data_IF_360963350433
#
_entry.id   IF_360963350433
#
_cell.length_a   1.000
_cell.length_b   1.000
_cell.length_c   1.000
_cell.angle_alpha   90.00
_cell.angle_beta   90.00
_cell.angle_gamma   90.00
#
_symmetry.space_group_name_H-M   'P 1'
#
loop_
_entity.id
_entity.type
_entity.pdbx_description
1 polymer ?
#
# COMPACT_ATOMS: atom_id res chain seq x y z
N UNK A 1 28.79 39.60 -11.49
CA UNK A 1 27.49 40.21 -10.73
C UNK A 1 28.06 39.60 -9.21
N UNK A 2 27.70 40.34 -8.50
CA UNK A 2 27.58 39.61 -7.07
C UNK A 2 27.18 38.42 -6.75
N UNK A 3 28.15 37.24 -6.18
CA UNK A 3 27.40 35.98 -6.20
C UNK A 3 26.09 35.95 -4.77
N UNK A 4 26.45 36.65 -4.17
CA UNK A 4 25.01 36.83 -2.82
C UNK A 4 23.67 37.34 -4.10
N UNK A 5 23.87 38.75 -4.40
CA UNK A 5 23.24 38.80 -5.22
C UNK A 5 22.20 37.92 -6.34
N UNK A 6 23.01 37.28 -6.74
CA UNK A 6 22.57 35.44 -7.76
C UNK A 6 21.95 35.00 -6.63
N UNK A 7 21.97 34.79 -5.85
CA UNK A 7 21.20 33.56 -4.67
C UNK A 7 20.63 34.28 -4.19
N UNK A 8 20.11 35.25 -4.12
CA UNK A 8 19.25 36.39 -3.38
C UNK A 8 18.04 36.07 -4.40
N UNK A 9 18.71 36.07 -5.62
CA UNK A 9 17.43 36.60 -6.79
C UNK A 9 16.90 35.39 -7.10
N UNK A 10 17.72 34.49 -7.54
CA UNK A 10 17.60 32.89 -7.96
C UNK A 10 16.63 32.19 -6.53
N UNK A 11 16.95 31.95 -5.39
CA UNK A 11 15.90 31.81 -4.10
C UNK A 11 14.73 31.73 -4.24
N UNK A 12 14.34 33.82 -4.06
CA UNK A 12 13.52 34.14 -4.51
C UNK A 12 12.26 34.47 -5.38
N UNK A 13 12.73 33.71 -6.22
CA UNK A 13 11.77 33.72 -7.90
C UNK A 13 11.34 31.93 -7.45
N UNK A 14 12.70 31.14 -7.26
CA UNK A 14 11.83 29.27 -6.71
C UNK A 14 10.82 29.58 -5.83
N UNK A 15 11.00 30.16 -4.70
CA UNK A 15 10.06 30.52 -3.66
C UNK A 15 8.85 30.87 -4.27
N UNK A 16 8.92 32.32 -5.04
CA UNK A 16 7.51 32.93 -6.20
C UNK A 16 7.07 31.96 -6.78
N UNK A 17 7.74 31.11 -7.80
CA UNK A 17 7.10 29.74 -8.55
C UNK A 17 6.58 28.70 -7.47
N UNK A 18 7.42 28.17 -6.30
CA UNK A 18 6.63 27.53 -5.51
C UNK A 18 5.12 27.99 -5.17
N UNK A 19 5.08 29.18 -4.72
CA UNK A 19 3.83 29.53 -4.32
C UNK A 19 2.99 29.22 -5.39
N UNK A 20 3.30 30.04 -6.47
CA UNK A 20 2.21 29.76 -7.51
C UNK A 20 1.72 28.24 -8.04
N UNK A 21 2.51 27.60 -7.97
CA UNK A 21 2.26 25.84 -7.94
C UNK A 21 1.44 25.42 -6.47
N UNK A 22 1.65 26.06 -5.85
CA UNK A 22 0.88 25.95 -3.93
C UNK A 22 -0.60 26.11 -4.42
N UNK A 23 -0.59 27.46 -4.71
CA UNK A 23 -2.12 27.83 -4.52
C UNK A 23 -2.57 27.86 -6.25
N UNK A 24 -2.41 27.54 -7.48
CA UNK A 24 -2.82 27.60 -8.42
C UNK A 24 -3.16 26.02 -8.77
N UNK A 25 -2.43 25.42 -9.20
CA UNK A 25 -2.89 24.08 -9.46
C UNK A 25 -2.82 22.58 -8.19
N UNK A 26 -2.31 23.61 -6.76
CA UNK A 26 -2.30 22.48 -6.08
C UNK A 26 -3.90 22.19 -5.92
N UNK A 27 -4.57 23.57 -5.22
CA UNK A 27 -5.91 24.08 -4.62
C UNK A 27 -6.93 23.25 -5.50
N UNK A 28 -7.09 24.17 -7.39
CA UNK A 28 -7.65 23.53 -7.97
C UNK A 28 -8.04 22.24 -7.84
N UNK A 29 -6.85 20.80 -8.20
CA UNK A 29 -7.08 19.42 -7.68
C UNK A 29 -6.98 18.92 -6.60
N UNK A 30 -7.24 19.39 -5.28
CA UNK A 30 -7.76 19.44 -4.09
C UNK A 30 -9.20 19.44 -4.27
N UNK A 31 -9.83 20.25 -4.99
CA UNK A 31 -11.08 20.47 -5.04
C UNK A 31 -11.92 19.66 -5.72
N UNK A 32 -11.24 19.41 -6.81
CA UNK A 32 -11.31 18.13 -7.66
C UNK A 32 -11.67 17.34 -6.99
N UNK A 33 -10.39 16.33 -6.81
CA UNK A 33 -10.08 15.12 -6.13
C UNK A 33 -11.57 15.08 -5.15
N UNK A 34 -11.45 15.87 -4.03
CA UNK A 34 -12.10 15.82 -2.77
C UNK A 34 -13.78 15.82 -3.20
N UNK A 35 -14.40 16.01 -4.86
CA UNK A 35 -15.16 16.06 -5.11
C UNK A 35 -15.87 14.62 -5.72
N UNK A 36 -14.83 13.99 -6.47
CA UNK A 36 -14.65 13.18 -7.84
C UNK A 36 -14.47 11.67 -7.08
N UNK A 37 -13.67 11.74 -6.61
CA UNK A 37 -13.10 10.26 -6.47
C UNK A 37 -12.08 9.22 -4.91
N UNK A 38 -12.51 9.14 -4.21
CA UNK A 38 -12.41 8.28 -3.13
C UNK A 38 -11.31 7.36 -3.35
N UNK A 39 -11.68 6.38 -4.03
CA UNK A 39 -11.39 4.94 -4.41
C UNK A 39 -10.61 4.61 -5.10
N UNK A 40 -9.86 5.70 -5.92
CA UNK A 40 -8.72 4.99 -7.35
C UNK A 40 -8.02 5.96 -6.79
N UNK A 41 -7.07 5.14 -7.07
CA UNK A 41 -5.05 5.57 -6.46
C UNK A 41 -4.62 7.04 -8.56
N UNK A 42 -5.92 7.35 -9.02
CA UNK A 42 -5.72 8.42 -10.12
C UNK A 42 -5.17 9.80 -9.44
N UNK A 43 -5.63 9.70 -8.25
CA UNK A 43 -5.00 11.16 -7.20
C UNK A 43 -3.20 11.17 -7.65
N UNK A 44 -3.05 10.40 -7.52
CA UNK A 44 -1.19 10.02 -7.34
C UNK A 44 -0.54 10.47 -8.27
N UNK A 45 -0.73 10.49 -8.93
CA UNK A 45 -0.12 11.04 -10.65
C UNK A 45 -0.10 12.36 -10.64
N UNK A 46 -1.25 12.83 -10.76
CA UNK A 46 -1.77 14.32 -10.84
C UNK A 46 -1.25 15.10 -9.35
N UNK A 47 -0.98 14.26 -8.02
CA UNK A 47 -0.72 14.84 -7.43
C UNK A 47 0.70 14.96 -7.22
N UNK A 48 1.54 13.87 -7.29
CA UNK A 48 2.69 13.97 -8.20
C UNK A 48 3.47 14.87 -8.87
N UNK A 49 2.54 15.10 -9.77
CA UNK A 49 2.92 16.05 -10.52
C UNK A 49 2.87 17.52 -10.69
N UNK A 50 2.55 17.74 -9.12
CA UNK A 50 2.27 19.36 -8.14
C UNK A 50 3.45 19.11 -7.44
N UNK A 51 3.42 18.41 -6.45
CA UNK A 51 4.31 17.94 -5.73
C UNK A 51 5.89 18.19 -5.87
N UNK A 52 6.23 17.16 -7.07
CA UNK A 52 7.46 17.40 -6.97
C UNK A 52 8.08 18.79 -7.86
N UNK A 53 7.58 19.47 -8.68
CA UNK A 53 8.04 20.73 -9.30
C UNK A 53 8.02 21.52 -7.72
N UNK A 54 6.81 21.43 -6.85
CA UNK A 54 7.01 22.63 -5.74
C UNK A 54 7.76 22.48 -4.81
N UNK A 55 8.63 21.13 -4.28
CA UNK A 55 9.42 20.69 -3.90
C UNK A 55 10.93 20.64 -3.97
N UNK A 56 11.20 20.25 -5.35
CA UNK A 56 12.09 20.90 -5.64
C UNK A 56 12.51 22.36 -6.30
N UNK A 57 11.69 23.21 -6.46
CA UNK A 57 11.89 24.61 -6.44
C UNK A 57 12.00 25.30 -5.08
N UNK A 58 11.67 24.31 -3.62
CA UNK A 58 11.52 25.10 -1.95
C UNK A 58 13.24 24.34 -2.11
N UNK A 59 13.82 23.29 -2.68
CA UNK A 59 15.52 22.67 -2.58
C UNK A 59 15.88 23.71 -2.83
N UNK A 60 16.05 23.96 -4.24
CA UNK A 60 16.58 25.08 -4.66
C UNK A 60 17.04 26.53 -3.83
N UNK A 61 15.69 26.58 -3.89
CA UNK A 61 15.80 27.94 -2.43
C UNK A 61 16.47 27.75 -1.24
N UNK A 62 16.30 26.22 -0.55
CA UNK A 62 17.15 26.05 0.56
C UNK A 62 18.80 25.81 0.24
N UNK A 63 18.98 25.51 -0.96
CA UNK A 63 20.39 25.21 -1.34
C UNK A 63 21.01 26.84 -1.55
N UNK A 64 20.40 27.92 -2.08
CA UNK A 64 20.80 29.24 -2.11
C UNK A 64 20.70 29.75 -0.65
N UNK A 65 19.89 29.56 0.22
CA UNK A 65 20.09 29.61 2.03
C UNK A 65 21.57 29.00 2.13
N UNK A 66 21.55 28.06 2.10
CA UNK A 66 22.50 27.16 2.69
C UNK A 66 23.50 27.83 2.28
N UNK A 67 24.14 28.35 0.87
CA UNK A 67 25.09 28.87 0.00
C UNK A 67 25.55 30.40 0.76
N UNK A 68 24.40 30.99 1.43
CA UNK A 68 24.64 32.40 1.42
C UNK A 68 24.81 32.58 3.40
N UNK A 69 24.91 31.16 3.79
CA UNK A 69 25.52 31.33 5.12
C UNK A 69 23.91 30.83 6.32
N UNK A 70 22.78 31.02 5.41
CA UNK A 70 21.44 30.85 6.53
C UNK A 70 21.76 30.14 7.50
N UNK A 71 22.55 29.26 7.36
CA UNK A 71 22.80 27.63 8.33
C UNK A 71 24.34 27.74 9.06
N UNK A 72 24.61 28.63 9.33
CA UNK A 72 25.53 29.03 9.69
C UNK A 72 26.03 29.03 11.24
N UNK A 73 24.46 29.64 11.62
CA UNK A 73 24.89 28.85 13.58
C UNK A 73 24.49 27.17 13.77
N UNK A 74 24.51 26.70 12.55
CA UNK A 74 24.52 25.11 13.16
C UNK A 74 26.17 24.75 13.40
N UNK A 75 27.17 25.07 13.03
CA UNK A 75 28.28 24.78 12.98
C UNK A 75 28.63 23.36 12.30
N UNK A 76 27.82 23.12 11.61
CA UNK A 76 28.33 22.09 10.64
C UNK A 76 29.07 21.94 9.74
N UNK A 77 29.83 20.81 9.06
CA UNK A 77 30.80 21.59 7.82
C UNK A 77 29.78 21.87 6.71
N UNK A 78 30.25 21.96 5.81
CA UNK A 78 29.42 22.05 4.23
C UNK A 78 28.41 21.43 3.45
N UNK A 79 29.56 20.18 3.65
CA UNK A 79 29.22 19.02 2.98
C UNK A 79 27.79 18.66 3.95
N UNK A 80 27.87 18.81 5.05
CA UNK A 80 27.14 17.86 5.65
C UNK A 80 25.57 19.11 5.78
N UNK A 81 25.85 20.30 5.76
CA UNK A 81 24.33 21.10 5.29
C UNK A 81 23.77 20.92 4.58
N UNK A 82 24.72 20.85 3.30
CA UNK A 82 24.24 20.34 2.48
C UNK A 82 22.90 19.34 1.89
N UNK A 83 23.79 18.17 2.50
CA UNK A 83 22.85 17.07 3.01
C UNK A 83 21.80 17.09 3.74
N UNK A 84 21.82 17.53 4.79
CA UNK A 84 20.96 18.13 5.65
C UNK A 84 19.57 18.77 5.00
N UNK A 85 19.81 20.01 4.20
CA UNK A 85 19.21 20.06 3.24
C UNK A 85 18.09 19.84 2.55
N UNK A 86 18.96 18.47 1.63
CA UNK A 86 18.43 17.55 0.98
C UNK A 86 17.05 16.97 1.13
N UNK A 87 18.11 16.14 2.40
CA UNK A 87 17.45 15.37 3.28
C UNK A 87 16.20 15.72 3.91
N UNK A 88 16.16 17.26 4.32
CA UNK A 88 15.35 17.95 5.05
C UNK A 88 14.08 17.84 3.95
N UNK A 89 14.09 18.59 2.66
CA UNK A 89 13.48 18.49 1.31
C UNK A 89 12.64 17.43 1.29
N UNK A 90 13.37 16.25 0.96
CA UNK A 90 12.92 15.09 1.16
C UNK A 90 12.19 14.99 1.96
N UNK A 91 12.21 15.01 2.85
CA UNK A 91 10.95 14.23 4.44
C UNK A 91 10.09 15.94 4.70
N UNK A 92 10.00 17.00 4.12
CA UNK A 92 9.18 17.53 3.83
C UNK A 92 8.37 17.36 2.93
N UNK A 93 9.04 17.05 1.51
CA UNK A 93 7.62 16.48 0.49
C UNK A 93 7.19 15.08 0.86
N UNK A 94 7.62 14.45 1.56
CA UNK A 94 6.90 12.95 1.89
C UNK A 94 5.77 13.09 2.54
N UNK A 95 6.01 13.90 3.89
CA UNK A 95 5.09 14.24 5.13
C UNK A 95 3.90 15.51 4.32
N UNK A 96 4.11 16.17 3.11
CA UNK A 96 3.14 16.58 2.72
C UNK A 96 2.42 15.92 1.79
N UNK A 97 3.06 15.04 0.83
CA UNK A 97 2.17 13.96 0.51
C UNK A 97 1.90 13.08 1.16
N UNK A 98 1.49 12.39 2.28
CA UNK A 98 1.17 11.87 3.58
C UNK A 98 0.59 12.36 3.90
N UNK A 99 0.02 14.06 3.98
CA UNK A 99 -0.97 14.91 4.43
C UNK A 99 -2.32 14.88 3.48
N UNK A 100 -1.36 14.95 2.12
CA UNK A 100 -2.42 15.15 0.86
C UNK A 100 -3.24 13.67 0.84
N UNK A 101 -2.34 13.00 1.16
CA UNK A 101 -3.51 11.18 0.82
C UNK A 101 -4.78 11.32 2.20
N UNK A 102 -4.02 11.83 3.51
CA UNK A 102 -5.03 11.85 4.32
C UNK A 102 -6.18 12.15 3.84
N UNK A 103 -5.79 13.46 3.39
CA UNK A 103 -6.67 14.78 2.87
C UNK A 103 -7.85 14.19 1.96
N UNK A 104 -7.18 13.64 1.26
CA UNK A 104 -8.08 12.86 0.15
C UNK A 104 -9.05 11.82 0.80
N UNK A 105 -7.82 10.83 1.27
CA UNK A 105 -8.76 9.33 1.65
C UNK A 105 -8.79 9.52 3.25
N UNK A 106 -9.21 10.79 3.78
CA UNK A 106 -9.94 11.00 5.17
C UNK A 106 -10.29 9.70 5.61
N UNK A 107 -9.73 8.67 6.70
CA UNK A 107 -10.31 7.45 7.90
C UNK A 107 -11.10 8.02 8.30
N UNK A 108 -11.11 7.85 9.78
CA UNK A 108 -12.29 8.92 10.53
C UNK A 108 -12.06 10.39 11.08
N UNK A 109 -10.59 10.97 10.84
CA UNK A 109 -10.24 11.94 11.03
C UNK A 109 -10.85 12.99 10.36
N UNK A 110 -11.41 14.08 10.55
CA UNK A 110 -12.10 15.22 9.56
C UNK A 110 -10.52 16.10 8.77
N UNK A 111 -10.70 16.09 7.72
CA UNK A 111 -10.36 17.11 6.87
C UNK A 111 -9.43 18.21 6.89
N UNK A 112 -10.23 18.63 7.73
CA UNK A 112 -9.76 19.94 8.37
C UNK A 112 -8.49 19.87 9.13
N UNK A 113 -8.03 19.03 9.42
CA UNK A 113 -7.08 18.28 10.27
C UNK A 113 -5.29 18.54 9.77
N UNK A 114 -5.81 18.35 8.52
CA UNK A 114 -4.64 18.09 7.38
C UNK A 114 -4.63 18.99 6.70
N UNK A 115 -5.42 19.88 6.19
CA UNK A 115 -4.58 21.22 5.83
C UNK A 115 -4.23 22.36 6.21
N UNK A 116 -4.06 22.21 7.69
CA UNK A 116 -2.95 23.14 7.94
C UNK A 116 -0.99 22.51 7.09
N UNK A 117 -1.65 20.98 7.69
CA UNK A 117 0.15 20.25 7.57
C UNK A 117 0.47 20.93 5.67
N UNK A 118 -0.60 20.64 4.96
CA UNK A 118 -0.52 20.66 3.54
C UNK A 118 -0.12 22.30 2.89
N UNK A 119 -0.73 23.28 4.02
CA UNK A 119 -0.45 24.67 3.22
C UNK A 119 1.22 25.29 4.13
N UNK A 120 0.96 24.79 5.33
CA UNK A 120 1.98 26.01 6.29
C UNK A 120 3.17 25.35 6.08
N UNK A 121 3.37 23.70 6.01
CA UNK A 121 4.70 23.01 5.63
C UNK A 121 5.74 23.83 4.48
N UNK A 122 4.48 24.17 3.18
CA UNK A 122 5.44 24.65 2.16
C UNK A 122 5.75 26.27 2.43
N UNK A 123 4.59 26.89 2.64
CA UNK A 123 4.47 28.22 3.15
C UNK A 123 5.57 28.26 4.14
N UNK A 124 6.20 27.98 5.30
CA UNK A 124 6.92 28.26 6.31
C UNK A 124 8.42 28.32 5.85
N UNK A 125 8.69 27.05 5.14
CA UNK A 125 9.98 26.60 4.22
C UNK A 125 9.93 27.93 3.20
N UNK A 126 9.07 28.44 2.38
CA UNK A 126 9.87 29.39 1.50
C UNK A 126 9.73 30.97 2.57
N UNK A 127 8.89 31.20 3.49
CA UNK A 127 8.83 32.27 4.54
C UNK A 127 10.25 32.12 5.22
N UNK A 128 10.77 30.89 5.72
CA UNK A 128 12.16 30.85 6.10
C UNK A 128 13.60 31.52 5.16
N UNK A 129 13.28 30.90 4.03
CA UNK A 129 14.14 31.03 2.97
C UNK A 129 14.30 32.69 2.31
N UNK A 130 13.19 33.09 2.06
CA UNK A 130 12.83 34.65 1.83
C UNK A 130 13.52 35.54 3.18
N UNK A 131 13.20 35.27 4.71
CA UNK A 131 13.57 36.02 5.42
C UNK A 131 15.29 35.98 6.03
N UNK A 132 15.73 34.41 5.51
CA UNK A 132 16.93 34.11 5.42
C UNK A 132 17.89 35.00 4.30
N UNK A 133 17.51 35.05 2.76
CA UNK A 133 17.96 35.52 1.85
C UNK A 133 18.06 36.77 1.82
N UNK A 134 16.87 37.64 2.42
CA UNK A 134 16.83 39.37 2.57
C UNK A 134 16.66 39.58 4.24
N UNK A 135 17.49 39.82 4.76
CA UNK A 135 17.86 40.38 6.03
C UNK A 135 17.35 41.44 6.18
N UNK A 136 17.75 42.64 5.30
CA UNK A 136 17.06 43.92 5.45
C UNK A 136 15.42 43.82 5.46
N UNK A 137 14.49 42.83 5.06
CA UNK A 137 13.50 43.44 5.22
C UNK A 137 12.91 42.78 6.85
N UNK A 138 13.75 42.43 7.56
CA UNK A 138 13.20 41.58 9.33
C UNK A 138 14.66 42.26 10.00
N UNK A 139 15.04 43.27 10.18
CA UNK A 139 16.41 44.08 10.70
C UNK A 139 15.97 43.74 12.30
N UNK A 140 15.14 43.13 12.85
CA UNK A 140 15.30 42.70 14.19
C UNK A 140 14.59 41.56 14.50
N UNK A 141 14.52 40.84 13.73
CA UNK A 141 14.26 39.55 13.87
C UNK A 141 15.17 38.57 14.05
N UNK A 142 15.60 37.87 15.17
CA UNK A 142 16.47 36.61 14.93
C UNK A 142 15.89 35.79 14.15
N UNK A 143 16.41 35.28 13.11
CA UNK A 143 15.93 34.51 12.40
C UNK A 143 16.34 33.31 13.10
N UNK A 144 17.27 32.72 13.99
CA UNK A 144 17.06 31.85 14.89
C UNK A 144 15.74 31.53 15.59
N UNK A 145 14.65 32.04 16.14
CA UNK A 145 13.70 32.13 16.53
C UNK A 145 12.73 30.97 15.30
N UNK A 146 12.91 31.51 14.08
CA UNK A 146 12.13 30.74 12.71
C UNK A 146 12.90 29.44 12.29
N UNK A 147 14.59 29.05 12.40
CA UNK A 147 15.10 27.77 12.89
C UNK A 147 15.10 26.89 13.30
N UNK A 148 14.19 27.63 14.73
CA UNK A 148 13.88 26.39 15.75
C UNK A 148 12.67 25.01 15.58
N UNK A 149 11.44 26.05 14.98
CA UNK A 149 10.55 25.53 14.40
C UNK A 149 10.65 24.62 13.20
N UNK A 150 11.37 25.00 12.64
CA UNK A 150 11.32 24.18 11.38
C UNK A 150 12.82 23.28 11.45
N UNK A 151 13.19 23.62 12.22
CA UNK A 151 14.29 21.94 12.51
C UNK A 151 13.45 20.90 13.43
N UNK A 152 12.81 21.34 14.36
CA UNK A 152 11.88 20.53 15.16
C UNK A 152 10.58 19.98 14.22
N UNK A 153 10.38 20.64 12.90
CA UNK A 153 9.13 20.08 12.00
C UNK A 153 10.07 18.68 11.06
N UNK A 154 11.45 19.49 10.54
CA UNK A 154 11.88 18.73 9.59
C UNK A 154 12.48 17.54 10.58
N UNK A 155 13.01 17.60 11.65
CA UNK A 155 13.55 16.59 12.12
C UNK A 155 12.29 15.43 12.46
N UNK A 156 10.94 15.54 13.14
CA UNK A 156 10.03 14.75 13.10
C UNK A 156 9.30 14.45 11.77
N UNK A 157 9.42 15.11 10.92
CA UNK A 157 9.16 14.52 9.13
C UNK A 157 9.90 13.49 8.86
N UNK A 158 11.54 13.85 9.50
CA UNK A 158 12.81 12.49 8.76
C UNK A 158 12.13 11.37 9.82
N UNK A 159 11.73 11.10 10.89
CA UNK A 159 11.74 10.33 11.91
C UNK A 159 10.34 10.00 11.51
N UNK A 160 9.49 10.21 10.66
CA UNK A 160 8.32 9.97 10.31
C UNK A 160 8.04 9.33 8.83
N UNK A 161 9.18 9.91 8.08
CA UNK A 161 9.27 9.35 6.95
C UNK A 161 10.10 8.26 6.84
N UNK A 162 11.26 8.16 7.51
CA UNK A 162 11.65 6.90 7.59
C UNK A 162 11.17 5.84 8.32
N UNK A 163 10.42 5.68 9.00
CA UNK A 163 9.27 4.80 9.72
C UNK A 163 8.33 4.46 8.58
N UNK A 164 7.70 5.48 7.83
CA UNK A 164 6.97 5.09 6.80
C UNK A 164 7.37 4.36 5.33
N UNK A 165 8.33 5.02 5.12
CA UNK A 165 9.56 4.07 4.24
C UNK A 165 9.57 2.54 4.60
N UNK A 166 10.12 2.30 5.72
CA UNK A 166 10.54 1.18 6.65
C UNK A 166 9.19 0.50 6.64
N UNK A 167 8.21 1.09 7.19
CA UNK A 167 6.64 -0.03 6.88
C UNK A 167 6.63 -0.27 6.17
N UNK A 168 6.40 0.33 5.23
CA UNK A 168 6.37 0.24 3.87
C UNK A 168 6.91 -1.12 3.01
N UNK A 169 8.35 -0.82 3.17
CA UNK A 169 9.25 -1.99 3.02
C UNK A 169 9.17 -3.04 3.21
N UNK A 170 8.92 -3.25 5.13
CA UNK A 170 8.50 -4.42 5.76
C UNK A 170 7.23 -4.81 4.92
N UNK A 171 6.07 -3.79 4.64
CA UNK A 171 4.62 -4.75 4.49
C UNK A 171 4.91 -5.16 2.81
N UNK A 172 5.75 -4.47 2.17
CA UNK A 172 5.86 -4.81 0.53
C UNK A 172 6.66 -6.08 -0.07
N UNK A 173 7.84 -6.46 1.62
CA UNK A 173 8.78 -7.13 0.94
C UNK A 173 7.94 -8.59 1.37
N UNK A 174 7.10 -8.14 2.50
CA UNK A 174 5.70 -9.91 2.11
C UNK A 174 4.87 -10.38 1.17
N UNK A 175 4.32 -8.98 0.36
CA UNK A 175 3.86 -9.32 -0.63
C UNK A 175 4.42 -9.52 -2.20
N UNK A 176 5.70 -8.61 -2.08
CA UNK A 176 6.51 -9.04 -3.34
C UNK A 176 7.30 -10.60 -3.57
N UNK A 177 7.26 -10.66 -2.03
CA UNK A 177 7.84 -12.28 -2.31
C UNK A 177 6.64 -13.61 -2.83
N UNK A 178 5.15 -12.86 -2.15
CA UNK A 178 3.93 -13.65 -3.27
C UNK A 178 4.06 -13.33 -4.35
N UNK A 179 4.26 -11.86 -4.63
CA UNK A 179 4.04 -11.86 -6.55
C UNK A 179 5.26 -12.42 -7.04
N UNK A 180 6.22 -12.41 -6.78
CA UNK A 180 7.49 -13.00 -7.18
C UNK A 180 7.88 -14.43 -7.08
N UNK A 181 7.07 -15.18 -6.34
CA UNK A 181 6.99 -16.44 -5.93
C UNK A 181 5.74 -17.00 -7.29
N UNK A 182 4.27 -16.22 -7.02
CA UNK A 182 3.96 -16.04 -8.45
C UNK A 182 3.97 -16.04 -10.03
N UNK A 183 5.26 -14.89 -10.09
CA UNK A 183 5.82 -14.43 -11.45
C UNK A 183 6.59 -15.60 -12.08
N UNK A 184 7.63 -16.08 -10.71
CA UNK A 184 8.83 -17.20 -10.98
C UNK A 184 8.07 -18.36 -11.07
N UNK A 185 6.85 -18.79 -10.46
CA UNK A 185 6.14 -20.02 -10.34
C UNK A 185 5.72 -20.13 -11.71
N UNK A 186 4.99 -18.87 -12.95
CA UNK A 186 4.66 -19.03 -14.49
C UNK A 186 5.70 -19.10 -15.38
N UNK A 187 7.16 -19.00 -14.77
CA UNK A 187 8.13 -18.77 -15.81
C UNK A 187 9.21 -20.45 -15.63
N UNK A 188 8.90 -21.00 -14.31
CA UNK A 188 10.31 -22.18 -14.38
C UNK A 188 9.66 -23.35 -15.13
N UNK A 189 10.15 -24.03 -15.79
CA UNK A 189 9.62 -24.67 -17.12
C UNK A 189 9.18 -26.38 -16.27
N UNK A 190 8.30 -26.61 -16.77
CA UNK A 190 7.29 -27.95 -16.44
C UNK A 190 8.22 -29.24 -15.47
N UNK A 191 9.25 -29.70 -16.21
CA UNK A 191 10.32 -30.49 -15.73
C UNK A 191 10.63 -30.01 -14.29
N UNK A 192 11.10 -28.88 -14.17
CA UNK A 192 11.96 -29.01 -12.43
C UNK A 192 10.57 -28.50 -11.44
N UNK A 193 9.53 -28.47 -12.04
CA UNK A 193 8.63 -28.33 -10.60
C UNK A 193 8.18 -30.07 -10.48
N UNK A 194 8.27 -30.67 -11.42
CA UNK A 194 7.72 -31.84 -11.23
C UNK A 194 8.87 -32.76 -10.43
N UNK A 195 10.28 -32.42 -10.81
CA UNK A 195 11.48 -33.28 -10.33
C UNK A 195 11.24 -32.44 -8.48
N UNK A 196 10.44 -31.25 -8.04
CA UNK A 196 11.18 -30.58 -7.02
C UNK A 196 9.73 -30.87 -6.08
N UNK A 197 8.42 -31.44 -7.48
CA UNK A 197 7.48 -32.39 -6.18
C UNK A 197 7.34 -33.89 -5.74
N UNK A 198 8.61 -34.60 -6.59
CA UNK A 198 8.72 -35.80 -6.48
C UNK A 198 10.25 -35.70 -5.39
N UNK A 199 10.59 -34.85 -4.62
CA UNK A 199 11.26 -34.43 -3.43
C UNK A 199 11.10 -34.29 -1.98
N UNK A 200 9.28 -33.23 -2.35
CA UNK A 200 8.57 -33.17 -0.94
C UNK A 200 7.94 -34.35 -0.33
N UNK A 201 7.97 -34.00 0.80
CA UNK A 201 6.92 -35.08 1.68
C UNK A 201 6.01 -34.45 2.42
N UNK A 202 4.89 -35.54 1.68
CA UNK A 202 3.25 -35.05 1.85
C UNK A 202 2.80 -34.95 3.18
N UNK A 203 3.77 -35.03 4.14
CA UNK A 203 3.43 -34.56 5.49
C UNK A 203 4.04 -33.66 6.21
N UNK A 204 5.26 -33.46 5.83
CA UNK A 204 5.79 -32.17 6.60
C UNK A 204 5.71 -31.12 5.30
N UNK A 205 5.78 -31.42 4.36
CA UNK A 205 5.62 -29.91 2.97
C UNK A 205 3.88 -30.14 2.27
N UNK A 206 2.81 -30.36 3.58
CA UNK A 206 1.58 -30.22 2.55
C UNK A 206 1.51 -29.17 2.15
N UNK A 207 1.34 -28.03 2.94
CA UNK A 207 0.97 -26.73 2.21
C UNK A 207 1.72 -26.25 1.20
N UNK A 208 3.31 -26.90 0.99
CA UNK A 208 3.33 -26.43 -0.36
C UNK A 208 3.32 -27.34 -1.65
N UNK A 209 2.64 -28.46 -1.16
CA UNK A 209 2.19 -29.29 -2.15
C UNK A 209 0.92 -28.88 -2.56
N UNK A 210 0.26 -28.49 -1.32
CA UNK A 210 -1.54 -27.87 -2.13
C UNK A 210 -0.83 -26.92 -2.78
N UNK A 211 -0.03 -25.88 -2.80
CA UNK A 211 0.27 -24.46 -3.55
C UNK A 211 0.64 -25.37 -5.08
N UNK A 212 1.46 -26.42 -5.15
CA UNK A 212 1.65 -26.84 -6.88
C UNK A 212 0.40 -27.02 -7.04
N UNK A 213 -0.63 -27.46 -6.26
CA UNK A 213 -1.73 -28.42 -6.74
C UNK A 213 -3.08 -27.36 -7.31
N UNK A 214 -2.35 -26.34 -7.24
CA UNK A 214 -3.29 -24.66 -7.49
C UNK A 214 -4.00 -24.66 -9.13
N UNK A 215 -4.89 -24.17 -9.76
CA UNK A 215 -5.54 -23.83 -10.79
C UNK A 215 -4.21 -23.07 -11.93
N UNK A 216 -3.32 -22.42 -10.90
CA UNK A 216 -2.66 -21.50 -12.37
C UNK A 216 -1.01 -22.05 -12.18
N UNK A 217 -1.09 -23.40 -12.06
CA UNK A 217 -0.08 -24.95 -12.48
C UNK A 217 -0.61 -25.34 -13.58
N UNK A 218 0.69 -25.32 -14.54
CA UNK A 218 0.05 -26.48 -15.83
C UNK A 218 -0.29 -27.70 -15.44
N UNK A 219 -0.97 -28.03 -16.34
CA UNK A 219 -1.91 -29.33 -15.59
C UNK A 219 -1.29 -30.59 -14.93
N UNK A 220 0.16 -30.82 -15.80
CA UNK A 220 0.78 -32.03 -15.49
C UNK A 220 1.80 -31.91 -13.74
N UNK A 221 2.14 -30.24 -13.44
CA UNK A 221 2.30 -30.09 -12.51
C UNK A 221 1.24 -30.42 -10.96
N UNK A 222 -0.12 -29.83 -11.64
CA UNK A 222 -0.94 -30.01 -11.19
C UNK A 222 -1.59 -31.48 -10.72
N UNK A 223 -1.60 -32.42 -11.16
CA UNK A 223 -1.91 -33.69 -11.44
C UNK A 223 -0.74 -34.14 -10.55
N UNK A 224 0.34 -34.24 -10.71
CA UNK A 224 1.17 -35.04 -9.88
C UNK A 224 1.50 -34.05 -8.63
N UNK A 225 1.29 -32.60 -8.15
CA UNK A 225 0.95 -32.62 -6.88
C UNK A 225 0.10 -33.25 -6.17
N UNK A 226 -1.23 -33.24 -6.74
CA UNK A 226 -2.57 -34.01 -6.46
C UNK A 226 -1.84 -35.22 -6.16
N UNK A 227 -1.48 -35.99 -6.85
CA UNK A 227 -1.06 -37.46 -6.69
C UNK A 227 -0.41 -37.79 -5.22
N UNK A 228 0.95 -36.74 -5.43
CA UNK A 228 1.95 -37.02 -4.11
C UNK A 228 1.04 -36.34 -2.57
N UNK A 229 0.19 -35.70 -2.86
CA UNK A 229 -0.59 -34.59 -1.91
C UNK A 229 -1.85 -35.98 -1.32
N UNK A 230 -2.28 -37.26 -2.08
CA UNK A 230 -3.07 -38.36 -2.23
C UNK A 230 -2.18 -39.54 -1.42
N UNK A 231 -1.20 -39.94 -1.65
CA UNK A 231 0.20 -40.44 -0.88
C UNK A 231 -0.21 -40.74 0.08
N UNK A 232 -0.43 -39.43 1.05
CA UNK A 232 -0.35 -39.01 2.34
C UNK A 232 -1.79 -40.07 3.14
N UNK A 233 -1.32 -40.96 4.08
CA UNK A 233 -2.84 -42.26 4.63
C UNK A 233 -3.75 -41.34 4.93
N UNK A 234 -3.27 -40.18 5.64
CA UNK A 234 -4.45 -38.87 6.25
C UNK A 234 -4.49 -37.91 5.64
N UNK A 235 -4.47 -37.68 4.09
CA UNK A 235 -4.72 -36.65 3.33
C UNK A 235 -5.93 -35.59 4.01
N UNK A 236 -6.97 -36.30 3.68
CA UNK A 236 -8.52 -36.08 4.06
C UNK A 236 -8.42 -35.37 5.54
N UNK A 237 -7.64 -35.67 6.49
CA UNK A 237 -7.85 -34.70 7.87
C UNK A 237 -7.05 -33.96 7.81
N UNK A 238 -5.54 -33.81 7.34
CA UNK A 238 -4.69 -32.83 7.07
C UNK A 238 -5.34 -31.87 6.15
N UNK A 239 -6.12 -32.22 5.31
CA UNK A 239 -6.81 -31.29 4.19
C UNK A 239 -8.06 -30.28 5.00
N UNK A 240 -8.78 -30.96 5.92
CA UNK A 240 -9.84 -30.50 7.24
C UNK A 240 -9.42 -29.70 7.52
N UNK A 241 -8.13 -30.13 8.41
CA UNK A 241 -7.07 -29.38 8.96
C UNK A 241 -6.83 -27.83 8.68
N UNK A 242 -6.30 -28.46 7.42
CA UNK A 242 -5.76 -26.43 6.60
C UNK A 242 -7.28 -25.60 6.31
N UNK A 243 -8.30 -26.30 5.97
CA UNK A 243 -9.36 -25.67 5.76
C UNK A 243 -10.18 -25.13 7.50
N UNK A 244 -9.59 -25.87 8.14
CA UNK A 244 -10.48 -25.21 9.39
C UNK A 244 -9.50 -24.45 10.00
N UNK A 245 -8.09 -24.11 9.46
CA UNK A 245 -6.87 -23.23 10.18
C UNK A 245 -6.84 -21.49 9.43
N UNK A 246 -6.38 -20.38 10.29
CA UNK A 246 -6.54 -19.41 9.77
C UNK A 246 -6.03 -19.21 8.16
N UNK A 247 -5.03 -20.05 7.58
CA UNK A 247 -5.18 -19.77 6.11
C UNK A 247 -5.72 -20.98 5.48
N UNK A 248 -6.56 -21.19 5.38
CA UNK A 248 -7.95 -21.88 4.64
C UNK A 248 -7.82 -21.62 3.01
N UNK A 249 -7.68 -20.51 2.36
CA UNK A 249 -7.12 -19.91 1.06
C UNK A 249 -6.71 -20.96 0.00
N UNK A 250 -5.22 -21.56 0.20
CA UNK A 250 -5.23 -22.52 -0.29
C UNK A 250 -5.88 -24.30 -0.44
N UNK A 251 -6.51 -24.46 0.72
CA UNK A 251 -7.09 -25.50 0.74
C UNK A 251 -8.44 -25.04 0.04
N UNK A 252 -9.24 -24.04 -0.06
CA UNK A 252 -10.10 -23.32 -1.20
C UNK A 252 -9.92 -23.36 -2.25
N UNK A 253 -8.62 -23.04 -2.90
CA UNK A 253 -8.22 -23.11 -4.33
C UNK A 253 -8.23 -24.74 -4.49
N UNK A 254 -7.51 -25.20 -3.50
CA UNK A 254 -7.52 -26.59 -4.13
C UNK A 254 -8.58 -27.93 -4.55
N UNK A 255 -9.87 -27.23 -3.50
CA UNK A 255 -11.44 -28.12 -3.42
C UNK A 255 -12.12 -27.15 -4.79
N UNK A 256 -11.49 -25.74 -5.33
CA UNK A 256 -12.17 -25.59 -6.94
C UNK A 256 -11.21 -26.07 -7.42
N UNK A 257 -9.89 -26.31 -7.96
CA UNK A 257 -9.57 -27.19 -8.87
C UNK A 257 -9.09 -28.48 -9.25
N UNK A 258 -9.38 -29.12 -7.95
CA UNK A 258 -9.34 -31.05 -7.93
C UNK A 258 -10.26 -31.50 -7.69
N UNK A 259 -10.58 -32.51 -8.71
CA UNK A 259 -12.12 -33.89 -8.22
C UNK A 259 -11.85 -34.43 -7.17
N UNK A 260 -12.74 -34.29 -6.17
CA UNK A 260 -12.86 -35.30 -4.88
C UNK A 260 -13.61 -36.60 -5.23
N UNK A 261 -13.01 -37.52 -4.30
CA UNK A 261 -13.73 -38.89 -4.66
C UNK A 261 -14.63 -39.16 -3.57
N UNK A 262 -15.91 -39.77 -4.05
CA UNK A 262 -16.84 -40.04 -3.12
C UNK A 262 -16.45 -40.05 -1.39
N UNK A 263 -15.58 -40.66 -1.13
CA UNK A 263 -15.05 -41.22 0.23
C UNK A 263 -14.56 -39.77 0.50
N UNK A 264 -13.72 -38.66 -0.27
CA UNK A 264 -13.42 -37.54 0.14
C UNK A 264 -14.27 -36.56 0.51
N UNK A 265 -15.33 -36.75 -0.16
CA UNK A 265 -16.57 -35.39 0.31
C UNK A 265 -16.92 -35.52 1.49
N UNK A 266 -17.47 -36.72 1.68
CA UNK A 266 -18.45 -36.60 3.17
C UNK A 266 -17.87 -35.75 4.56
N UNK A 267 -16.47 -36.22 4.81
CA UNK A 267 -15.65 -35.62 5.96
C UNK A 267 -15.04 -34.41 5.88
N UNK A 268 -14.86 -33.71 4.03
CA UNK A 268 -14.28 -32.47 3.61
C UNK A 268 -15.11 -31.30 4.54
N UNK A 269 -16.68 -31.78 3.65
CA UNK A 269 -18.06 -30.50 3.34
C UNK A 269 -18.29 -29.78 4.40
N UNK A 270 -18.40 -30.30 5.58
CA UNK A 270 -18.32 -29.42 7.24
C UNK A 270 -16.94 -28.54 6.92
N UNK A 271 -15.65 -28.54 7.15
CA UNK A 271 -14.53 -27.79 7.38
C UNK A 271 -14.21 -27.02 5.60
N UNK A 272 -14.86 -27.11 4.27
CA UNK A 272 -15.14 -26.50 3.32
C UNK A 272 -15.96 -25.42 3.73
N UNK A 273 -16.94 -25.88 4.23
CA UNK A 273 -18.55 -24.64 4.63
C UNK A 273 -17.82 -23.58 5.46
N UNK A 274 -17.23 -24.03 6.80
CA UNK A 274 -16.44 -23.17 7.41
C UNK A 274 -15.42 -22.30 6.96
N UNK A 275 -14.51 -23.03 6.20
CA UNK A 275 -13.59 -22.15 5.55
C UNK A 275 -14.14 -21.14 4.65
N UNK A 276 -15.40 -21.72 3.55
CA UNK A 276 -16.29 -20.42 3.22
C UNK A 276 -16.90 -18.88 3.69
N UNK A 277 -17.24 -19.77 5.08
CA UNK A 277 -17.90 -18.92 6.00
C UNK A 277 -17.02 -17.86 7.00
N UNK A 278 -15.84 -18.37 7.13
CA UNK A 278 -14.92 -17.65 7.24
C UNK A 278 -14.01 -16.57 6.09
N UNK A 279 -14.12 -17.13 5.05
CA UNK A 279 -13.46 -16.48 3.33
C UNK A 279 -14.79 -15.33 4.00
N UNK A 280 -15.99 -15.45 3.83
CA UNK A 280 -16.85 -14.27 4.11
C UNK A 280 -16.87 -13.39 5.04
N UNK A 281 -16.27 -13.89 6.46
CA UNK A 281 -16.50 -13.09 7.42
C UNK A 281 -15.33 -12.08 7.71
N UNK A 282 -14.19 -12.79 7.16
CA UNK A 282 -13.50 -11.91 6.55
C UNK A 282 -13.11 -10.88 5.69
N UNK A 283 -13.73 -10.54 4.32
CA UNK A 283 -13.78 -9.76 3.49
C UNK A 283 -14.03 -8.17 4.94
N UNK A 284 -13.73 -7.22 4.38
CA UNK A 284 -13.64 -6.06 4.48
C UNK A 284 -14.76 -5.52 5.04
N UNK A 285 -15.74 -4.69 5.65
CA UNK A 285 -16.87 -4.20 5.20
C UNK A 285 -16.99 -3.46 4.36
N UNK A 286 -18.31 -3.49 3.53
CA UNK A 286 -18.36 -3.01 1.85
C UNK A 286 -17.80 -1.51 1.74
N UNK A 287 -18.14 -0.54 2.81
CA UNK A 287 -17.24 0.54 2.66
C UNK A 287 -15.66 1.12 2.66
N UNK A 288 -15.07 0.10 3.43
CA UNK A 288 -13.48 -0.38 3.54
C UNK A 288 -12.86 -1.01 2.19
N UNK A 289 -13.75 -1.30 1.43
CA UNK A 289 -13.49 -2.49 -0.02
C UNK A 289 -13.76 -0.94 -1.62
N UNK A 290 -12.39 -1.17 -2.27
CA UNK A 290 -12.68 -0.39 -3.41
C UNK A 290 -13.52 -0.87 -4.43
N UNK A 291 -14.48 -0.45 -5.52
CA UNK A 291 -15.27 -0.45 -6.09
C UNK A 291 -14.84 -1.77 -7.12
N UNK A 292 -13.52 -1.81 -7.52
CA UNK A 292 -12.91 -2.55 -8.15
C UNK A 292 -12.99 -4.01 -7.56
N UNK A 293 -11.76 -3.74 -6.27
CA UNK A 293 -11.52 -4.58 -5.35
C UNK A 293 -12.70 -6.14 -5.07
N UNK A 294 -14.11 -4.87 -5.27
CA UNK A 294 -15.68 -5.19 -5.03
C UNK A 294 -16.11 -5.87 -6.20
N UNK A 295 -15.79 -6.06 -7.13
CA UNK A 295 -15.99 -6.86 -8.59
C UNK A 295 -15.13 -7.45 -8.29
N UNK A 296 -13.95 -7.69 -8.41
CA UNK A 296 -12.82 -8.94 -8.34
C UNK A 296 -13.30 -9.69 -7.44
N UNK A 297 -13.99 -9.28 -6.32
CA UNK A 297 -14.52 -10.50 -5.41
C UNK A 297 -15.94 -11.14 -5.60
N UNK A 298 -16.58 -10.26 -6.29
CA UNK A 298 -18.31 -10.84 -6.70
C UNK A 298 -17.71 -11.87 -8.11
N UNK A 299 -16.75 -11.63 -8.64
CA UNK A 299 -16.58 -12.76 -9.99
C UNK A 299 -15.76 -13.59 -9.69
N UNK A 300 -15.28 -13.21 -8.49
CA UNK A 300 -14.39 -14.38 -8.25
C UNK A 300 -15.12 -15.50 -7.21
N UNK A 301 -16.01 -15.16 -6.12
CA UNK A 301 -16.85 -15.88 -5.22
C UNK A 301 -18.18 -16.40 -6.70
N UNK A 302 -18.68 -15.51 -7.01
CA UNK A 302 -19.73 -16.53 -8.32
C UNK A 302 -18.78 -17.40 -9.12
N UNK A 303 -17.70 -17.45 -9.43
CA UNK A 303 -16.84 -18.38 -10.07
C UNK A 303 -16.61 -19.84 -9.18
N UNK A 304 -16.20 -19.25 -7.91
CA UNK A 304 -15.46 -20.55 -7.19
C UNK A 304 -16.33 -20.88 -6.03
N UNK A 305 -17.27 -20.67 -5.70
CA UNK A 305 -18.24 -20.77 -4.56
C UNK A 305 -19.11 -22.05 -4.76
N UNK A 306 -19.89 -21.69 -6.40
CA UNK A 306 -20.81 -22.54 -6.99
C UNK A 306 -20.07 -23.99 -7.28
N UNK A 307 -18.69 -23.90 -7.91
CA UNK A 307 -18.24 -24.63 -7.95
C UNK A 307 -17.90 -25.83 -6.62
N UNK A 308 -17.13 -25.04 -5.77
CA UNK A 308 -16.96 -26.06 -3.84
C UNK A 308 -18.26 -26.63 -3.71
N UNK A 309 -19.29 -25.46 -3.79
CA UNK A 309 -20.66 -26.32 -3.14
C UNK A 309 -21.02 -27.30 -4.02
N UNK A 310 -20.91 -27.40 -5.48
CA UNK A 310 -21.55 -28.21 -6.04
C UNK A 310 -21.02 -29.31 -5.85
N UNK A 311 -19.48 -29.58 -5.68
CA UNK A 311 -18.88 -30.69 -5.19
C UNK A 311 -19.37 -31.71 -3.93
N UNK A 312 -20.31 -31.01 -3.11
CA UNK A 312 -20.58 -31.63 -1.98
C UNK A 312 -22.38 -31.62 -1.81
N UNK A 313 -22.70 -31.47 -2.82
CA UNK A 313 -24.17 -31.28 -3.31
C UNK A 313 -24.77 -32.91 -3.11
N UNK A 314 -24.33 -33.82 -2.74
CA UNK A 314 -24.28 -35.16 -2.30
C UNK A 314 -23.84 -35.46 -1.03
N UNK A 315 -23.87 -34.57 -0.05
CA UNK A 315 -23.56 -35.07 1.37
C UNK A 315 -24.76 -33.83 2.14
N UNK A 316 -24.76 -34.48 3.65
CA UNK A 316 -25.92 -33.72 4.44
C UNK A 316 -25.45 -32.14 5.07
N UNK A 317 -24.40 -31.56 4.71
CA UNK A 317 -24.21 -30.27 4.87
C UNK A 317 -25.09 -29.16 3.87
N UNK A 318 -25.34 -28.56 4.60
CA UNK A 318 -26.44 -27.30 3.84
C UNK A 318 -24.95 -26.10 3.48
N UNK A 319 -25.25 -25.73 2.27
CA UNK A 319 -24.34 -24.60 1.74
C UNK A 319 -25.25 -23.20 1.01
N UNK A 320 -26.70 -23.47 1.55
CA UNK A 320 -27.59 -22.88 0.83
C UNK A 320 -27.49 -21.43 1.34
N UNK A 321 -26.68 -20.85 2.55
CA UNK A 321 -26.64 -19.85 3.29
C UNK A 321 -25.57 -19.16 2.61
N UNK A 322 -24.67 -20.11 1.85
CA UNK A 322 -22.81 -19.73 2.09
C UNK A 322 -22.80 -18.37 0.60
N UNK A 323 -23.76 -18.91 -0.14
CA UNK A 323 -23.99 -17.34 -1.55
C UNK A 323 -25.06 -16.28 -0.55
N UNK A 324 -25.74 -16.31 -0.53
CA UNK A 324 -27.06 -15.19 -0.18
C UNK A 324 -25.50 -14.26 1.21
N UNK A 325 -25.12 -14.81 2.09
CA UNK A 325 -23.89 -14.67 3.18
C UNK A 325 -23.11 -13.41 2.18
N UNK A 326 -22.25 -14.34 1.50
CA UNK A 326 -21.46 -13.98 0.50
C UNK A 326 -21.64 -12.59 -0.30
N UNK A 327 -23.03 -12.70 -0.92
CA UNK A 327 -23.55 -11.52 -1.34
C UNK A 327 -23.63 -10.24 -0.29
N UNK A 328 -24.60 -10.89 0.69
CA UNK A 328 -24.84 -9.79 1.84
C UNK A 328 -23.20 -8.76 2.07
N UNK A 329 -22.55 -9.95 2.19
CA UNK A 329 -21.71 -9.22 2.91
C UNK A 329 -20.58 -8.52 1.80
N UNK A 330 -20.88 -8.25 0.58
CA UNK A 330 -20.59 -7.75 -0.32
C UNK A 330 -21.61 -6.56 -1.01
N UNK A 331 -22.87 -5.99 -0.26
CA UNK A 331 -23.58 -5.34 -0.24
C UNK A 331 -23.55 -4.18 0.29
N UNK A 332 -23.39 -2.81 -0.39
CA UNK A 332 -23.40 -1.49 0.40
C UNK A 332 -24.56 -1.37 1.06
N UNK A 333 -23.82 -1.04 2.56
CA UNK A 333 -24.77 -1.40 3.57
C UNK A 333 -26.22 0.24 3.33
N UNK A 334 -26.86 0.19 2.70
CA UNK A 334 -27.95 1.07 2.40
C UNK A 334 -28.65 1.45 3.44
N UNK A 335 -28.61 1.49 4.67
CA UNK A 335 -29.15 1.83 5.70
C UNK A 335 -28.67 3.08 6.47
N UNK A 336 -27.93 3.88 5.40
CA UNK A 336 -27.68 4.87 5.77
C UNK A 336 -28.32 5.84 4.93
N UNK A 337 -29.24 5.64 4.30
CA UNK A 337 -30.02 6.92 3.13
C UNK A 337 -30.95 7.44 3.97
#
# INVERSE_FOLDING_TARGET
MNSALLLQITGNVCVGLAALVLFFPLQRRFRDFARQYPSDNRWTTPVLGALIPLWLLLLVALLCMTASGGFDGLRLGGPLLYALAVGASGALATVNFVFIALYIRPGFTPRGLYTPGIYLTPCATGLLVVLSLNRELAPGLPVGWLWWPWVLLTASSLVLGAGFVGHRLFRTSIGVRELVRRILSAREPAPEHLAKIATLDPRSDFDELLAYANLYRSRAVREAATARLRTHPEFVQALAANLSSSHSDRGLEFLFGSALAPDEQAPLALPARTALERFIRDIPAPNYITRERQKQLLRFGRKTFPVIVGRFSGTDVDFSEVMPAFEQALRPDDSRR
#
